data_IF_019106439099
#
_entry.id   IF_019106439099
#
_cell.length_a   1.000
_cell.length_b   1.000
_cell.length_c   1.000
_cell.angle_alpha   90.00
_cell.angle_beta   90.00
_cell.angle_gamma   90.00
#
_symmetry.space_group_name_H-M   'P 1'
#
loop_
_entity.id
_entity.type
_entity.pdbx_description
1 polymer ?
#
# COMPACT_ATOMS: atom_id res chain seq x y z
N UNK A 1 -35.22 -19.34 4.25
CA UNK A 1 -34.91 -18.49 4.62
C UNK A 1 -35.74 -16.91 4.41
N UNK A 2 -35.91 -16.39 5.13
CA UNK A 2 -36.15 -14.42 6.06
C UNK A 2 -34.86 -13.89 4.52
N UNK A 3 -35.87 -13.38 3.85
CA UNK A 3 -35.04 -12.29 2.67
C UNK A 3 -35.58 -10.76 3.26
N UNK A 4 -34.06 -10.57 3.58
CA UNK A 4 -33.85 -9.28 4.51
C UNK A 4 -34.47 -8.18 3.61
N UNK A 5 -34.87 -6.93 4.49
CA UNK A 5 -35.78 -6.12 3.74
C UNK A 5 -34.36 -4.71 3.49
N UNK A 6 -34.69 -4.02 2.44
CA UNK A 6 -33.38 -2.69 1.97
C UNK A 6 -33.15 -1.82 3.33
N UNK A 7 -33.91 -2.19 4.29
CA UNK A 7 -33.46 -1.31 5.48
C UNK A 7 -33.05 -1.98 6.00
N UNK A 8 -32.84 -3.37 6.58
CA UNK A 8 -32.31 -4.25 7.19
C UNK A 8 -30.61 -4.55 6.45
N UNK A 9 -30.46 -4.03 4.97
CA UNK A 9 -29.39 -4.69 4.18
C UNK A 9 -29.24 -3.12 4.82
N UNK A 10 -29.43 -2.43 4.13
CA UNK A 10 -28.46 -1.41 4.52
C UNK A 10 -27.75 -0.62 5.93
N UNK A 11 -28.95 -1.42 7.03
CA UNK A 11 -28.68 -0.72 8.53
C UNK A 11 -27.66 -1.92 8.67
N UNK A 12 -27.00 -3.22 7.95
CA UNK A 12 -26.24 -4.24 7.98
C UNK A 12 -24.99 -3.60 7.60
N UNK A 13 -24.59 -3.16 6.16
CA UNK A 13 -23.64 -2.43 5.73
C UNK A 13 -23.25 -1.47 6.51
N UNK A 14 -23.97 -0.57 6.64
CA UNK A 14 -23.46 0.60 7.71
C UNK A 14 -22.89 0.13 9.27
N UNK A 15 -23.73 -0.68 9.68
CA UNK A 15 -22.52 -1.38 10.80
C UNK A 15 -21.53 -1.65 10.52
N UNK A 16 -21.47 -2.65 9.93
CA UNK A 16 -19.99 -3.21 9.08
C UNK A 16 -19.02 -2.52 8.69
N UNK A 17 -19.85 -1.19 8.19
CA UNK A 17 -18.55 -0.21 7.71
C UNK A 17 -18.08 0.94 8.78
N UNK A 18 -18.54 0.93 10.02
CA UNK A 18 -18.48 1.13 11.17
C UNK A 18 -17.85 0.57 12.15
N UNK A 19 -18.20 -0.76 12.16
CA UNK A 19 -16.77 -1.73 12.78
C UNK A 19 -15.68 -1.43 11.88
N UNK A 20 -14.93 -2.02 10.67
CA UNK A 20 -14.14 -1.36 10.39
C UNK A 20 -13.07 -0.35 10.27
N UNK A 21 -14.14 0.83 10.27
CA UNK A 21 -13.28 1.96 10.82
C UNK A 21 -12.90 2.35 12.03
N UNK A 22 -13.89 1.92 12.93
CA UNK A 22 -13.42 1.74 14.34
C UNK A 22 -11.81 0.91 14.38
N UNK A 23 -12.66 -0.75 14.03
CA UNK A 23 -11.22 -1.28 14.05
C UNK A 23 -9.89 -0.50 13.20
N UNK A 24 -9.75 -0.50 12.53
CA UNK A 24 -8.95 0.53 11.73
C UNK A 24 -8.41 1.55 12.43
N UNK A 25 -9.15 2.19 13.06
CA UNK A 25 -8.45 3.65 14.21
C UNK A 25 -8.06 2.81 15.43
N UNK A 26 -8.61 1.76 16.05
CA UNK A 26 -7.53 1.24 16.98
C UNK A 26 -6.35 0.51 16.21
N UNK A 27 -6.03 -0.46 15.48
CA UNK A 27 -5.32 -1.21 14.72
C UNK A 27 -4.09 0.20 14.40
N UNK A 28 -4.52 1.22 13.50
CA UNK A 28 -3.53 2.00 12.84
C UNK A 28 -3.02 3.28 14.84
N UNK A 29 -3.68 3.43 15.38
CA UNK A 29 -3.06 3.51 16.48
C UNK A 29 -2.19 3.15 17.51
N UNK A 30 -2.47 1.56 17.45
CA UNK A 30 -1.44 0.73 17.85
C UNK A 30 -0.71 0.85 17.64
N UNK A 31 -0.81 0.83 15.80
CA UNK A 31 0.56 0.86 15.21
C UNK A 31 1.83 1.76 15.40
N UNK A 32 1.18 3.13 15.51
CA UNK A 32 1.85 4.41 15.70
C UNK A 32 2.14 4.68 16.78
N UNK A 33 1.28 4.40 18.14
CA UNK A 33 1.98 4.33 19.32
C UNK A 33 3.05 2.60 19.99
N UNK A 34 3.09 2.13 19.42
CA UNK A 34 3.96 0.81 19.38
C UNK A 34 4.99 0.80 18.85
N UNK A 35 5.00 1.34 17.77
CA UNK A 35 6.17 1.08 16.68
C UNK A 35 6.93 2.47 16.84
N UNK A 36 8.17 1.41 16.93
CA UNK A 36 9.22 2.42 17.29
C UNK A 36 9.62 3.93 16.34
N UNK A 37 9.61 3.52 14.53
CA UNK A 37 9.73 3.81 14.15
C UNK A 37 9.09 5.18 13.53
N UNK A 38 7.70 4.94 14.09
CA UNK A 38 6.70 6.24 14.02
C UNK A 38 7.09 7.73 14.56
N UNK A 39 8.56 7.95 15.32
CA UNK A 39 8.74 8.67 16.03
C UNK A 39 9.52 9.35 14.73
N UNK A 40 9.75 10.51 15.38
CA UNK A 40 10.22 11.30 14.46
C UNK A 40 12.17 11.48 15.08
N UNK A 41 13.14 10.44 14.44
CA UNK A 41 13.96 10.60 14.49
C UNK A 41 15.02 11.55 13.70
N UNK A 42 15.95 12.05 14.19
CA UNK A 42 16.63 13.14 12.88
C UNK A 42 16.51 13.22 12.13
N UNK A 43 16.88 14.12 11.15
CA UNK A 43 16.76 14.00 9.38
C UNK A 43 18.03 12.95 9.15
N UNK A 44 18.22 11.57 9.05
CA UNK A 44 18.25 10.87 7.76
C UNK A 44 18.48 9.36 7.96
N UNK A 45 18.30 8.80 6.64
CA UNK A 45 17.71 7.70 6.60
C UNK A 45 18.62 6.28 7.45
N UNK A 46 19.99 6.22 8.27
CA UNK A 46 20.49 5.50 8.66
C UNK A 46 21.04 6.07 10.14
N UNK A 47 20.15 6.84 11.08
CA UNK A 47 20.85 7.15 11.95
C UNK A 47 21.11 5.93 12.92
N UNK A 48 22.20 5.90 13.60
CA UNK A 48 22.57 4.52 15.19
C UNK A 48 21.28 4.43 15.94
N UNK A 49 20.58 5.75 15.88
CA UNK A 49 19.30 5.87 16.69
C UNK A 49 18.52 5.02 16.07
N UNK A 50 18.29 4.63 14.97
CA UNK A 50 17.14 3.71 14.38
C UNK A 50 17.52 2.65 14.63
N UNK A 51 18.60 1.91 14.21
CA UNK A 51 18.88 0.63 15.47
C UNK A 51 18.87 0.52 16.58
N UNK A 52 19.43 1.52 17.37
CA UNK A 52 18.64 0.78 18.67
C UNK A 52 17.17 1.20 19.19
N UNK A 53 16.78 1.48 18.85
CA UNK A 53 15.25 2.10 18.57
C UNK A 53 14.71 0.89 18.24
N UNK A 54 14.50 0.05 17.05
CA UNK A 54 14.53 -1.30 17.16
C UNK A 54 15.28 -2.45 17.81
N UNK A 55 16.02 -2.26 18.12
CA UNK A 55 16.89 -3.49 19.00
C UNK A 55 16.47 -3.39 20.33
N UNK A 56 15.98 -2.02 20.94
CA UNK A 56 15.68 -1.64 22.55
C UNK A 56 13.93 -2.10 22.49
N UNK A 57 13.37 -2.82 22.82
CA UNK A 57 11.56 -2.50 23.17
C UNK A 57 11.51 -1.64 23.75
N UNK A 58 10.49 -0.36 23.42
CA UNK A 58 10.11 0.63 24.64
C UNK A 58 11.25 2.02 24.51
N UNK A 59 11.99 1.88 23.55
CA UNK A 59 12.66 3.43 23.28
C UNK A 59 12.11 4.09 22.35
N UNK A 60 12.48 5.14 22.52
CA UNK A 60 11.50 6.19 21.47
C UNK A 60 12.36 7.44 21.74
N UNK A 61 12.41 8.04 20.01
CA UNK A 61 13.24 9.28 20.49
C UNK A 61 12.37 10.08 19.22
N UNK A 62 12.16 11.65 19.69
CA UNK A 62 11.47 12.11 19.11
C UNK A 62 10.00 13.04 19.36
N UNK A 63 9.35 13.42 18.89
CA UNK A 63 8.05 13.80 18.72
C UNK A 63 7.29 12.52 18.39
N UNK A 64 5.79 11.88 18.78
CA UNK A 64 5.20 10.86 18.55
C UNK A 64 3.46 11.28 17.11
N UNK A 65 3.01 10.93 16.63
CA UNK A 65 1.97 10.90 16.19
C UNK A 65 0.72 10.50 17.00
N UNK A 66 -0.22 11.47 16.73
CA UNK A 66 -1.59 11.17 17.54
C UNK A 66 -2.26 10.34 17.15
N UNK A 67 -2.71 10.55 15.45
CA UNK A 67 -3.50 10.14 14.54
C UNK A 67 -2.86 9.32 12.57
N UNK A 68 -3.19 8.19 12.46
CA UNK A 68 -2.58 8.10 10.98
C UNK A 68 -3.35 8.85 10.22
N UNK A 69 -5.09 8.75 10.40
CA UNK A 69 -5.72 10.14 9.09
C UNK A 69 -4.96 10.82 9.07
N UNK A 70 -4.94 11.42 10.38
CA UNK A 70 -4.72 13.02 10.38
C UNK A 70 -3.05 13.46 9.54
N UNK A 71 -2.52 12.18 9.79
CA UNK A 71 -1.23 12.72 8.90
C UNK A 71 -1.08 12.03 7.86
N UNK A 72 -1.79 10.98 6.79
CA UNK A 72 -2.06 10.90 5.63
C UNK A 72 -3.16 12.30 5.19
N UNK A 73 -4.33 12.74 5.76
CA UNK A 73 -4.96 13.58 5.45
C UNK A 73 -3.51 14.94 5.19
N UNK A 74 -2.88 15.59 6.20
CA UNK A 74 -1.91 16.27 6.01
C UNK A 74 -0.81 16.04 4.89
N UNK A 75 -0.60 14.82 4.85
CA UNK A 75 0.22 14.46 3.57
C UNK A 75 -0.46 14.75 2.36
N UNK A 76 -1.70 14.57 1.76
CA UNK A 76 -2.20 14.57 0.92
C UNK A 76 -2.41 16.24 0.61
N UNK A 77 -2.95 16.95 1.72
CA UNK A 77 -3.19 18.48 1.73
C UNK A 77 -1.95 19.34 0.98
N UNK A 78 -0.85 18.66 2.00
CA UNK A 78 0.33 19.45 1.45
C UNK A 78 1.07 19.09 0.17
N UNK A 79 0.84 17.83 -0.47
CA UNK A 79 1.03 17.20 -1.21
C UNK A 79 -0.41 18.10 -3.24
N UNK A 80 -0.63 18.57 -2.59
CA UNK A 80 -2.09 19.19 -3.46
C UNK A 80 -1.27 20.90 -3.42
N UNK A 81 -0.99 21.20 -2.72
CA UNK A 81 -0.24 22.18 -2.15
C UNK A 81 0.86 22.46 -2.94
N UNK A 82 1.74 21.88 -2.49
CA UNK A 82 2.78 21.69 -3.37
C UNK A 82 2.86 21.40 -5.11
N UNK A 83 2.07 20.61 -5.59
CA UNK A 83 1.66 20.78 -6.90
C UNK A 83 0.95 22.39 -7.71
N UNK A 84 0.17 23.00 -6.52
CA UNK A 84 -0.85 23.58 -6.92
C UNK A 84 -1.64 23.14 -8.21
N UNK A 85 -1.98 24.29 -8.78
CA UNK A 85 -2.58 23.75 -10.26
C UNK A 85 -2.01 22.87 -10.91
N UNK A 86 -2.47 21.74 -12.02
CA UNK A 86 -2.17 20.86 -12.54
C UNK A 86 -2.54 21.57 -14.28
N UNK A 87 -1.04 21.59 -14.99
CA UNK A 87 -1.40 21.94 -16.19
C UNK A 87 -2.35 20.91 -17.34
N UNK A 88 -2.32 20.61 -18.36
CA UNK A 88 -2.84 19.99 -19.60
C UNK A 88 -2.70 19.07 -19.57
N UNK A 89 -1.43 18.38 -19.80
CA UNK A 89 -1.04 17.05 -19.71
C UNK A 89 -1.10 16.42 -18.68
N UNK A 90 -0.61 16.57 -17.27
CA UNK A 90 -0.82 16.50 -16.07
C UNK A 90 -2.14 16.30 -15.22
N UNK A 91 -3.39 16.56 -16.06
CA UNK A 91 -4.53 16.74 -16.33
C UNK A 91 -4.95 15.45 -16.70
N UNK A 92 -4.77 15.39 -18.00
CA UNK A 92 -4.96 14.26 -18.91
C UNK A 92 -4.52 12.87 -18.13
N UNK A 93 -3.15 12.83 -17.45
CA UNK A 93 -2.50 11.84 -16.88
C UNK A 93 -3.43 11.47 -15.75
N UNK A 94 -3.57 12.14 -14.85
CA UNK A 94 -4.73 11.98 -13.67
C UNK A 94 -5.74 11.16 -14.03
N UNK A 95 -6.88 12.24 -15.03
CA UNK A 95 -7.58 11.37 -15.28
C UNK A 95 -7.58 10.29 -15.75
N UNK A 96 -7.10 9.68 -16.34
CA UNK A 96 -6.35 8.42 -17.23
C UNK A 96 -6.20 7.91 -15.98
N UNK A 97 -5.50 7.98 -15.38
CA UNK A 97 -4.77 6.93 -14.29
C UNK A 97 -5.52 6.98 -13.41
N UNK A 98 -6.97 7.86 -12.88
CA UNK A 98 -7.85 7.72 -11.90
C UNK A 98 -9.20 6.74 -12.56
N UNK A 99 -8.73 6.57 -13.71
CA UNK A 99 -10.15 5.27 -14.83
C UNK A 99 -9.63 4.17 -15.08
N UNK A 100 -7.74 4.03 -14.55
CA UNK A 100 -7.32 2.88 -14.25
C UNK A 100 -7.82 1.66 -13.58
N UNK A 101 -7.99 0.22 -14.08
CA UNK A 101 -8.61 -0.53 -13.17
C UNK A 101 -7.31 -1.28 -12.45
N UNK A 102 -7.79 -0.82 -11.18
CA UNK A 102 -6.56 -1.05 -9.82
C UNK A 102 -6.79 -1.74 -9.08
N UNK A 103 -5.80 -3.07 -9.19
CA UNK A 103 -6.23 -4.51 -8.46
C UNK A 103 -5.35 -4.47 -6.85
N UNK A 104 -5.70 -4.46 -5.83
CA UNK A 104 -4.89 -4.89 -4.57
C UNK A 104 -4.58 -6.32 -4.57
N UNK A 105 -3.11 -6.78 -4.59
CA UNK A 105 -2.63 -8.60 -5.02
C UNK A 105 -2.32 -9.34 -3.70
N UNK A 106 -3.06 -10.17 -3.31
CA UNK A 106 -2.07 -10.80 -2.03
C UNK A 106 -1.35 -12.06 -2.91
N UNK A 107 -0.19 -12.21 -2.35
CA UNK A 107 0.24 -13.72 -2.55
C UNK A 107 0.64 -14.91 -1.79
N UNK A 108 0.08 -15.78 -2.15
CA UNK A 108 0.42 -17.08 -0.90
C UNK A 108 0.50 -18.48 -1.51
N UNK A 109 0.71 -19.30 -0.65
CA UNK A 109 0.44 -20.47 -1.07
C UNK A 109 -0.60 -21.75 -0.11
N UNK A 110 -0.98 -21.07 0.89
CA UNK A 110 -1.89 -21.28 1.70
C UNK A 110 -3.55 -21.67 1.36
N UNK A 111 -3.51 -23.01 0.51
CA UNK A 111 -5.13 -23.36 0.73
C UNK A 111 -6.12 -22.97 1.37
N UNK A 112 -6.22 -22.61 2.74
CA UNK A 112 -6.65 -22.51 3.40
C UNK A 112 -7.26 -20.89 3.81
N UNK A 113 -6.58 -19.77 2.75
CA UNK A 113 -7.34 -18.74 2.75
C UNK A 113 -8.72 -18.82 1.79
N UNK A 114 -9.00 -20.09 0.93
CA UNK A 114 -10.71 -20.25 0.43
C UNK A 114 -10.80 -20.87 1.42
N UNK A 115 -12.24 -20.88 1.71
CA UNK A 115 -13.39 -21.59 2.37
C UNK A 115 -13.70 -22.35 1.36
N UNK A 116 -14.59 -23.01 2.33
CA UNK A 116 -15.57 -24.25 1.41
C UNK A 116 -16.80 -23.66 0.49
N UNK A 117 -17.21 -22.15 1.14
CA UNK A 117 -18.26 -21.69 -0.11
C UNK A 117 -17.08 -20.75 -1.02
N UNK A 118 -15.90 -21.00 -1.54
CA UNK A 118 -14.77 -20.22 -2.25
C UNK A 118 -14.87 -18.54 -1.65
N UNK A 119 -15.18 -18.48 -0.36
CA UNK A 119 -14.85 -17.06 0.02
C UNK A 119 -13.09 -17.02 -0.12
N UNK A 120 -12.67 -15.54 -0.61
CA UNK A 120 -11.37 -15.73 0.55
C UNK A 120 -11.21 -14.65 1.81
N UNK A 121 -10.84 -15.53 2.41
CA UNK A 121 -10.56 -15.13 3.48
C UNK A 121 -9.28 -14.80 4.11
N UNK A 122 -8.88 -13.83 4.92
CA UNK A 122 -7.19 -13.44 4.70
C UNK A 122 -7.12 -13.04 6.36
N UNK A 123 -6.18 -13.25 7.07
CA UNK A 123 -5.63 -12.51 8.79
C UNK A 123 -4.45 -12.39 8.65
N UNK A 124 -4.08 -11.33 9.23
CA UNK A 124 -3.28 -10.51 10.12
C UNK A 124 -2.06 -11.68 10.54
N UNK A 125 -1.15 -11.66 10.71
CA UNK A 125 -0.31 -12.08 11.49
C UNK A 125 -0.63 -12.49 12.73
N UNK A 126 -0.83 -11.14 13.65
CA UNK A 126 -1.54 -11.13 15.37
C UNK A 126 -3.01 -12.28 14.69
N UNK A 127 -3.73 -11.69 14.45
CA UNK A 127 -4.90 -12.72 13.94
C UNK A 127 -4.88 -14.16 13.64
N UNK A 128 -4.09 -14.91 12.83
CA UNK A 128 -3.59 -16.37 12.76
C UNK A 128 -2.68 -16.26 14.12
N UNK A 129 -1.86 -15.83 15.36
CA UNK A 129 -1.06 -16.32 16.16
C UNK A 129 -2.35 -16.40 16.79
N UNK A 130 -3.45 -15.88 17.13
CA UNK A 130 -4.64 -15.72 18.42
C UNK A 130 -4.94 -17.01 17.73
N UNK A 131 -5.46 -17.38 16.87
CA UNK A 131 -6.22 -18.44 16.05
C UNK A 131 -5.13 -20.15 16.34
N UNK A 132 -3.81 -20.00 16.94
CA UNK A 132 -2.84 -21.27 17.06
C UNK A 132 -2.40 -21.08 15.42
N UNK A 133 -2.53 -20.63 14.59
CA UNK A 133 -1.96 -21.40 12.83
C UNK A 133 -0.59 -21.07 13.35
N UNK A 134 0.20 -21.66 13.23
CA UNK A 134 1.63 -21.73 12.75
C UNK A 134 2.23 -21.01 11.86
N UNK A 135 3.12 -20.17 12.10
CA UNK A 135 3.82 -19.20 11.04
C UNK A 135 4.98 -19.45 10.29
N UNK A 136 5.72 -19.60 9.24
CA UNK A 136 6.84 -19.27 8.48
C UNK A 136 7.54 -18.15 9.25
N UNK A 137 8.95 -18.46 9.98
CA UNK A 137 9.04 -17.02 10.63
C UNK A 137 10.03 -15.93 10.15
N UNK A 138 10.23 -16.64 8.72
CA UNK A 138 10.92 -16.02 7.56
C UNK A 138 10.51 -14.63 6.54
N UNK A 139 9.10 -14.62 6.95
CA UNK A 139 7.75 -13.60 6.50
C UNK A 139 7.76 -12.82 6.95
N UNK A 140 7.93 -12.52 8.50
CA UNK A 140 7.55 -11.26 8.93
C UNK A 140 9.26 -11.46 10.23
N UNK A 141 9.78 -10.09 9.83
CA UNK A 141 11.17 -10.12 10.89
C UNK A 141 10.61 -9.61 12.57
N UNK A 142 11.71 -9.69 13.17
CA UNK A 142 11.54 -8.47 14.58
C UNK A 142 10.97 -6.92 14.21
N UNK A 143 12.52 -6.53 13.17
CA UNK A 143 11.90 -5.00 12.97
C UNK A 143 10.40 -4.69 12.59
N UNK A 144 9.84 -5.35 11.50
CA UNK A 144 8.74 -5.01 11.41
C UNK A 144 7.79 -5.11 12.63
N UNK A 145 7.81 -6.02 13.33
CA UNK A 145 6.73 -5.98 14.80
C UNK A 145 7.15 -4.85 15.29
N UNK A 146 8.27 -4.35 15.69
CA UNK A 146 9.17 -3.58 16.88
C UNK A 146 9.54 -2.35 15.86
N UNK A 147 9.60 -2.08 15.04
CA UNK A 147 9.75 -1.15 13.98
C UNK A 147 8.52 -0.43 13.82
N UNK A 148 7.65 -1.04 13.18
CA UNK A 148 6.48 -0.70 12.76
C UNK A 148 5.57 -0.29 13.62
N UNK A 149 4.92 -2.03 14.11
CA UNK A 149 3.73 -2.88 14.86
C UNK A 149 2.62 -2.55 13.93
N UNK A 150 3.02 -3.08 12.62
CA UNK A 150 1.70 -3.26 11.50
C UNK A 150 1.98 -4.36 11.76
N UNK A 151 2.16 -5.72 12.37
CA UNK A 151 1.45 -7.12 12.40
C UNK A 151 0.06 -7.43 13.01
N UNK A 152 -0.74 -6.55 12.43
CA UNK A 152 -2.24 -6.41 12.67
C UNK A 152 -2.79 -6.48 11.77
N UNK A 153 -2.24 -5.97 10.52
CA UNK A 153 -2.65 -5.87 8.92
C UNK A 153 -2.27 -6.95 8.37
N UNK A 154 -3.05 -7.11 7.39
CA UNK A 154 -3.57 -7.75 5.63
C UNK A 154 -2.39 -7.02 4.67
N UNK A 155 -1.40 -7.58 4.02
CA UNK A 155 -0.64 -6.83 3.43
C UNK A 155 -0.97 -7.13 2.03
N UNK A 156 -0.74 -6.44 0.64
CA UNK A 156 -1.16 -6.27 -0.57
C UNK A 156 -0.14 -5.53 -1.32
N UNK A 157 0.04 -6.00 -2.47
CA UNK A 157 0.59 -4.97 -3.38
C UNK A 157 -0.35 -4.19 -4.16
N UNK A 158 0.27 -3.33 -4.69
CA UNK A 158 -0.94 -2.47 -5.95
C UNK A 158 -0.43 -3.06 -7.64
N UNK A 159 -1.40 -3.86 -8.23
CA UNK A 159 -1.21 -3.54 -9.34
C UNK A 159 -2.08 -3.05 -10.38
N UNK A 160 -1.74 -3.01 -11.55
CA UNK A 160 -2.88 -2.09 -12.68
C UNK A 160 -3.11 -3.19 -13.78
N UNK A 161 -4.26 -3.29 -14.01
CA UNK A 161 -4.87 -4.51 -14.91
C UNK A 161 -5.09 -5.55 -14.32
N UNK A 162 -6.12 -6.68 -14.42
CA UNK A 162 -6.66 -7.62 -14.58
C UNK A 162 -5.22 -8.99 -14.51
N UNK A 163 -4.78 -9.28 -15.42
CA UNK A 163 -3.93 -10.10 -15.64
C UNK A 163 -2.47 -10.00 -14.52
N UNK A 164 -2.28 -11.10 -14.02
CA UNK A 164 -1.08 -10.81 -12.88
C UNK A 164 0.45 -10.53 -13.80
N UNK A 165 0.97 -9.25 -13.29
CA UNK A 165 2.08 -8.88 -13.82
C UNK A 165 3.52 -8.87 -13.02
N UNK A 166 2.88 -9.76 -11.82
CA UNK A 166 4.48 -10.78 -11.64
C UNK A 166 3.71 -12.20 -11.76
N UNK A 167 4.55 -12.46 -12.98
CA UNK A 167 4.51 -13.62 -14.09
C UNK A 167 5.88 -14.46 -12.89
N UNK A 168 6.08 -15.48 -12.95
CA UNK A 168 7.40 -16.29 -12.62
C UNK A 168 8.30 -16.32 -13.95
N UNK A 169 9.39 -15.31 -13.59
CA UNK A 169 10.35 -15.16 -15.11
C UNK A 169 11.24 -15.83 -13.83
N UNK A 170 11.85 -16.88 -14.74
CA UNK A 170 12.89 -17.96 -14.59
C UNK A 170 12.83 -18.96 -13.24
N UNK A 171 11.09 -19.15 -12.96
CA UNK A 171 11.21 -20.14 -11.74
C UNK A 171 10.72 -19.41 -10.01
N UNK A 172 11.30 -17.77 -10.18
CA UNK A 172 10.87 -17.28 -9.08
C UNK A 172 9.65 -16.34 -9.21
N UNK A 173 8.20 -16.79 -8.84
CA UNK A 173 7.32 -16.30 -8.38
C UNK A 173 7.43 -15.38 -7.12
N UNK A 174 6.44 -14.45 -6.49
CA UNK A 174 6.32 -13.51 -5.38
C UNK A 174 7.05 -14.70 -4.21
N UNK A 175 7.65 -13.87 -3.76
CA UNK A 175 8.50 -14.70 -2.48
C UNK A 175 7.74 -15.45 -1.17
N UNK A 176 6.69 -14.41 -1.38
CA UNK A 176 5.13 -15.01 -0.59
C UNK A 176 4.16 -16.04 -0.83
N UNK A 177 4.34 -16.50 -2.20
CA UNK A 177 3.60 -17.77 -2.84
C UNK A 177 3.28 -17.60 -4.34
N UNK A 178 3.34 -18.31 -4.93
CA UNK A 178 2.92 -18.61 -6.64
C UNK A 178 1.51 -18.66 -6.69
N UNK A 179 0.32 -18.56 -6.07
CA UNK A 179 -0.92 -18.40 -5.72
C UNK A 179 -1.31 -16.75 -5.55
N UNK A 180 -1.49 -16.06 -6.95
CA UNK A 180 -1.99 -13.87 -6.62
C UNK A 180 -3.73 -14.48 -6.38
N UNK A 181 -4.02 -13.75 -5.56
CA UNK A 181 -5.32 -13.24 -5.43
C UNK A 181 -5.55 -11.20 -5.46
N UNK A 182 -6.38 -11.50 -6.71
CA UNK A 182 -6.46 -10.23 -7.18
C UNK A 182 -8.03 -9.25 -6.96
N UNK A 183 -7.81 -8.29 -5.96
CA UNK A 183 -9.25 -7.56 -5.65
C UNK A 183 -9.27 -6.43 -5.82
N UNK A 184 -10.44 -5.93 -6.75
CA UNK A 184 -10.57 -4.72 -7.50
C UNK A 184 -10.32 -4.06 -6.35
N UNK A 185 -9.23 -2.73 -6.31
CA UNK A 185 -9.01 -1.85 -5.48
C UNK A 185 -10.45 -1.15 -4.53
N UNK A 186 -11.41 -0.65 -5.88
CA UNK A 186 -12.59 -0.30 -5.20
C UNK A 186 -13.31 -0.95 -4.39
N UNK A 187 -13.02 -2.40 -4.12
CA UNK A 187 -13.79 -3.11 -3.07
C UNK A 187 -13.97 -2.16 -2.01
N UNK A 188 -15.28 -2.35 -1.25
CA UNK A 188 -15.57 -1.73 0.34
C UNK A 188 -14.58 -2.12 1.14
N UNK A 189 -13.87 -3.95 0.88
CA UNK A 189 -12.93 -4.16 1.74
C UNK A 189 -11.62 -2.84 2.15
N UNK A 190 -11.41 -2.27 1.06
CA UNK A 190 -10.24 -1.02 1.03
C UNK A 190 -10.92 0.17 1.88
N UNK A 191 -11.75 0.75 2.07
CA UNK A 191 -12.39 1.91 2.26
C UNK A 191 -11.64 2.79 3.76
N UNK A 192 -11.32 1.52 4.37
CA UNK A 192 -10.41 1.51 5.40
C UNK A 192 -9.14 1.11 4.98
N UNK A 193 -8.32 1.14 4.33
CA UNK A 193 -7.22 0.45 4.15
C UNK A 193 -5.73 1.44 4.24
N UNK A 194 -4.91 1.54 4.83
CA UNK A 194 -3.73 2.42 4.53
C UNK A 194 -3.18 2.15 3.02
N UNK A 195 -2.40 3.12 2.54
CA UNK A 195 -1.39 2.60 1.72
C UNK A 195 -0.27 3.74 1.87
N UNK A 196 1.30 2.88 1.18
CA UNK A 196 2.18 3.40 1.60
C UNK A 196 3.08 3.62 0.60
N UNK A 197 3.41 4.16 -0.18
CA UNK A 197 4.04 4.12 -1.23
C UNK A 197 5.79 3.72 -1.30
N UNK A 198 5.95 3.38 -0.36
CA UNK A 198 7.78 2.31 -0.51
C UNK A 198 7.74 1.44 0.34
N UNK A 199 8.43 0.48 0.72
CA UNK A 199 8.93 -0.67 2.24
C UNK A 199 9.35 0.63 3.15
N UNK A 200 8.72 0.32 4.20
CA UNK A 200 8.22 1.43 5.57
C UNK A 200 9.47 1.12 6.56
N UNK A 201 10.36 0.04 5.99
CA UNK A 201 11.64 -0.43 6.82
C UNK A 201 12.57 0.47 6.12
N UNK A 202 13.02 0.09 5.29
CA UNK A 202 14.12 -0.14 4.25
C UNK A 202 13.75 1.41 3.07
N UNK A 203 12.91 2.16 3.14
CA UNK A 203 12.62 3.58 2.92
C UNK A 203 13.28 3.94 1.31
N UNK A 204 13.94 2.49 0.68
CA UNK A 204 14.83 2.22 -0.77
C UNK A 204 13.26 3.13 -2.06
N UNK A 205 13.98 4.10 -2.55
CA UNK A 205 13.75 4.22 -4.17
C UNK A 205 13.92 3.02 -4.97
N UNK A 206 12.99 2.54 -6.12
CA UNK A 206 13.43 1.55 -7.11
C UNK A 206 14.20 2.18 -8.04
N UNK A 207 15.31 1.25 -8.80
CA UNK A 207 15.69 1.78 -9.81
C UNK A 207 14.93 1.89 -10.94
N UNK A 208 14.80 3.20 -11.80
CA UNK A 208 13.71 3.44 -12.95
C UNK A 208 14.66 2.88 -13.94
N UNK A 209 13.68 1.92 -14.38
CA UNK A 209 14.25 1.10 -15.87
C UNK A 209 13.21 1.38 -17.53
N UNK A 210 12.18 2.31 -17.30
CA UNK A 210 11.29 3.17 -18.40
C UNK A 210 12.56 3.05 -18.78
N UNK A 211 11.96 2.33 -20.57
CA UNK A 211 12.45 2.91 -21.36
C UNK A 211 12.46 4.26 -22.21
N UNK A 212 13.61 4.54 -22.29
CA UNK A 212 13.88 6.03 -23.10
C UNK A 212 13.98 7.19 -22.11
N UNK A 213 13.84 7.08 -21.03
CA UNK A 213 14.33 7.95 -19.77
C UNK A 213 15.95 7.97 -19.70
N UNK A 214 16.48 9.65 -19.62
CA UNK A 214 17.35 9.74 -19.75
C UNK A 214 18.56 9.56 -18.27
N UNK A 215 19.82 8.93 -18.19
CA UNK A 215 20.44 8.65 -17.12
C UNK A 215 20.73 10.05 -15.98
N UNK A 216 20.43 11.13 -16.21
CA UNK A 216 20.18 11.94 -15.61
C UNK A 216 18.59 12.18 -15.28
N UNK A 217 17.52 11.89 -15.93
CA UNK A 217 16.20 11.87 -15.14
C UNK A 217 16.50 10.75 -14.28
N UNK A 218 16.86 9.38 -13.94
CA UNK A 218 17.45 8.03 -13.80
C UNK A 218 17.96 8.59 -12.31
N UNK A 219 18.63 9.33 -12.37
CA UNK A 219 19.88 9.91 -10.76
C UNK A 219 18.74 10.92 -9.84
N UNK A 220 17.78 12.35 -10.95
CA UNK A 220 17.19 12.63 -10.40
C UNK A 220 15.87 11.50 -9.57
N UNK A 221 15.09 10.79 -10.17
CA UNK A 221 14.51 9.53 -9.68
C UNK A 221 15.08 8.93 -8.45
N UNK A 222 16.10 8.19 -8.33
CA UNK A 222 16.73 8.14 -7.44
C UNK A 222 17.00 8.68 -6.36
N UNK A 223 17.39 9.20 -6.43
CA UNK A 223 18.09 10.98 -5.29
C UNK A 223 17.08 11.51 -4.60
N UNK A 224 15.30 11.00 -5.21
CA UNK A 224 14.30 11.77 -3.94
C UNK A 224 14.51 10.80 -2.67
N UNK A 225 14.39 12.36 -1.81
CA UNK A 225 14.27 11.83 -0.23
C UNK A 225 13.05 11.93 0.35
N UNK A 226 12.32 10.43 0.82
CA UNK A 226 10.84 10.80 1.79
C UNK A 226 11.42 10.09 3.50
N UNK A 227 10.44 10.97 3.78
CA UNK A 227 10.39 10.22 5.44
C UNK A 227 9.24 9.08 5.31
N UNK A 228 9.41 8.00 6.65
CA UNK A 228 8.24 7.31 6.53
C UNK A 228 6.90 7.57 6.79
N UNK A 229 7.04 9.19 7.48
CA UNK A 229 5.46 9.37 7.30
C UNK A 229 5.06 9.94 5.88
N UNK A 230 6.00 10.77 5.57
CA UNK A 230 5.28 11.44 4.16
C UNK A 230 4.92 10.36 3.14
N UNK A 231 4.98 9.45 3.25
CA UNK A 231 5.17 8.46 2.30
C UNK A 231 2.98 7.47 2.45
N UNK A 232 2.84 8.13 3.11
CA UNK A 232 1.39 7.27 3.83
C UNK A 232 0.08 8.25 3.31
N UNK A 233 -0.43 7.12 2.73
CA UNK A 233 -2.68 7.86 2.83
C UNK A 233 -3.24 6.81 2.97
N UNK A 234 -4.49 6.87 3.16
CA UNK A 234 -5.52 6.35 3.57
C UNK A 234 -6.55 6.46 2.74
N UNK A 235 -7.13 4.91 3.02
CA UNK A 235 -8.70 5.08 2.35
C UNK A 235 -8.73 5.55 0.77
N UNK A 236 -9.76 6.81 0.69
CA UNK A 236 -10.46 6.87 -0.77
C UNK A 236 -9.15 7.68 -1.52
N UNK A 237 -8.47 8.46 -0.49
CA UNK A 237 -7.48 9.36 -0.81
C UNK A 237 -6.35 8.83 -1.74
N UNK A 238 -6.20 7.90 -1.39
CA UNK A 238 -4.74 7.12 -1.53
C UNK A 238 -4.56 6.58 -2.95
N UNK A 239 -5.37 6.39 -4.04
CA UNK A 239 -5.02 6.36 -5.73
C UNK A 239 -4.97 8.04 -6.10
N UNK A 240 -5.39 8.76 -5.82
CA UNK A 240 -5.32 10.29 -6.27
C UNK A 240 -3.89 10.58 -5.45
N UNK A 241 -4.07 10.46 -4.15
CA UNK A 241 -2.39 10.32 -3.66
C UNK A 241 -1.32 9.70 -4.51
N UNK A 242 -1.24 8.91 -5.12
CA UNK A 242 -0.78 8.02 -5.77
C UNK A 242 -0.13 8.61 -7.12
N UNK A 243 -1.05 8.88 -7.93
CA UNK A 243 -1.26 9.50 -8.97
C UNK A 243 -0.50 11.28 -8.99
N UNK A 244 -1.20 11.75 -8.06
CA UNK A 244 -0.41 13.25 -7.65
C UNK A 244 1.09 12.78 -6.96
N UNK A 245 1.29 12.06 -6.71
CA UNK A 245 2.85 11.29 -6.34
C UNK A 245 3.35 11.42 -7.69
N UNK A 246 3.25 10.76 -8.50
CA UNK A 246 3.34 10.68 -10.05
C UNK A 246 3.61 12.02 -10.98
N UNK A 247 2.66 12.34 -10.61
CA UNK A 247 3.37 14.24 -11.09
C UNK A 247 3.94 15.11 -10.17
N UNK A 248 4.14 14.65 -9.27
CA UNK A 248 5.25 15.56 -8.72
C UNK A 248 6.61 15.01 -8.95
N UNK A 249 6.78 13.78 -9.45
CA UNK A 249 8.43 12.96 -9.74
C UNK A 249 8.15 13.66 -10.99
N UNK A 250 7.02 14.13 -11.94
CA UNK A 250 7.61 14.31 -13.39
C UNK A 250 8.13 15.84 -12.95
N UNK A 251 7.63 16.35 -12.61
CA UNK A 251 7.85 17.65 -12.50
C UNK A 251 9.18 17.82 -12.29
N UNK A 252 10.18 17.05 -11.54
CA UNK A 252 11.40 17.32 -11.22
C UNK A 252 12.45 17.02 -12.52
N UNK A 253 11.87 16.29 -13.90
CA UNK A 253 12.36 16.04 -15.15
C UNK A 253 12.47 17.39 -15.66
N UNK A 254 13.25 17.11 -17.07
CA UNK A 254 13.33 17.83 -18.52
C UNK A 254 11.76 17.19 -18.81
N UNK A 255 11.29 17.87 -19.56
CA UNK A 255 10.32 17.95 -20.65
C UNK A 255 10.00 17.06 -21.33
N UNK A 256 11.28 16.21 -22.06
CA UNK A 256 11.15 14.84 -22.66
C UNK A 256 10.70 13.64 -21.94
N UNK A 257 11.86 13.57 -20.61
CA UNK A 257 11.40 12.66 -19.86
C UNK A 257 10.34 12.48 -18.70
N UNK A 258 9.84 13.92 -18.60
CA UNK A 258 8.28 14.28 -18.07
C UNK A 258 7.37 14.23 -19.03
N UNK A 259 7.34 13.74 -20.03
CA UNK A 259 6.49 12.83 -21.41
C UNK A 259 6.28 11.57 -21.55
N UNK A 260 7.42 11.29 -21.01
CA UNK A 260 7.69 9.85 -20.85
C UNK A 260 6.95 9.14 -19.69
N UNK A 261 6.98 9.69 -18.41
CA UNK A 261 5.96 9.16 -17.40
C UNK A 261 4.27 9.92 -17.28
N UNK A 262 4.67 10.94 -17.81
CA UNK A 262 2.90 10.90 -17.97
C UNK A 262 1.92 10.77 -19.07
N UNK A 263 2.53 9.64 -20.46
CA UNK A 263 2.31 9.61 -21.32
C UNK A 263 2.35 7.82 -21.36
N UNK A 264 1.60 7.47 -20.29
CA UNK A 264 1.57 5.80 -20.60
C UNK A 264 0.09 5.45 -21.76
N UNK A 265 0.20 4.42 -22.13
CA UNK A 265 -0.56 4.10 -23.05
C UNK A 265 -1.56 2.89 -22.74
N UNK A 266 -1.21 1.95 -21.78
CA UNK A 266 -2.04 0.97 -21.38
C UNK A 266 -1.60 0.45 -19.84
N UNK A 267 -2.74 -0.58 -19.49
CA UNK A 267 -2.50 -0.75 -18.10
C UNK A 267 -1.50 -1.10 -17.87
N UNK A 268 -0.57 -2.11 -18.72
CA UNK A 268 0.72 -2.90 -18.56
C UNK A 268 1.85 -1.55 -18.49
N UNK A 269 1.60 -0.66 -19.17
CA UNK A 269 2.38 0.73 -19.25
C UNK A 269 2.85 1.53 -17.68
N UNK A 270 1.38 1.69 -17.08
CA UNK A 270 0.76 2.31 -15.97
C UNK A 270 1.72 1.37 -14.50
N UNK A 271 0.85 -0.04 -14.64
CA UNK A 271 1.72 -0.85 -13.91
C UNK A 271 3.59 -0.65 -13.88
N UNK A 272 3.74 -0.71 -14.77
CA UNK A 272 5.26 -0.41 -14.66
C UNK A 272 6.08 0.75 -14.46
N UNK A 273 5.50 1.90 -14.77
CA UNK A 273 5.60 3.26 -14.33
C UNK A 273 5.25 3.76 -12.45
N UNK A 274 4.04 2.86 -12.09
CA UNK A 274 4.11 3.03 -10.47
C UNK A 274 5.74 2.19 -9.98
N UNK A 275 5.60 0.69 -10.66
CA UNK A 275 6.43 -0.36 -10.28
C UNK A 275 8.13 0.78 -10.14
N UNK A 276 8.56 1.31 -11.39
CA UNK A 276 9.48 2.04 -11.39
C UNK A 276 9.64 3.12 -10.69
N UNK A 277 8.50 3.71 -9.99
CA UNK A 277 8.58 5.08 -9.42
C UNK A 277 8.25 4.68 -8.18
N UNK A 278 7.61 3.81 -7.29
CA UNK A 278 7.32 3.56 -5.93
C UNK A 278 7.27 2.12 -5.92
N UNK A 279 7.06 1.35 -4.86
CA UNK A 279 7.21 -0.30 -3.95
C UNK A 279 5.66 0.10 -3.20
N UNK A 280 4.58 -0.12 -3.97
CA UNK A 280 3.42 0.08 -3.40
C UNK A 280 2.91 -0.66 -2.35
N UNK A 281 2.09 -0.64 -1.34
CA UNK A 281 1.91 -1.38 -0.42
C UNK A 281 0.40 -1.00 0.62
N UNK A 282 -0.13 -1.94 0.13
CA UNK A 282 -1.73 -1.78 0.79
C UNK A 282 -1.91 -2.21 1.71
N UNK A 283 -2.86 -2.06 3.26
CA UNK A 283 -2.72 -2.33 4.15
C UNK A 283 -4.29 -2.67 5.19
N UNK A 284 -4.53 -3.62 5.16
CA UNK A 284 -6.38 -3.83 5.81
C UNK A 284 -6.06 -4.33 6.78
N UNK A 285 -6.73 -3.58 8.05
CA UNK A 285 -6.79 -4.11 9.15
C UNK A 285 -7.28 -5.31 9.26
N UNK A 286 -6.13 -6.19 10.43
CA UNK A 286 -6.66 -7.37 10.96
C UNK A 286 -7.33 -8.56 10.03
N UNK A 287 -8.15 -8.47 9.10
CA UNK A 287 -8.68 -9.17 8.43
C UNK A 287 -8.93 -8.61 7.11
N UNK A 288 -9.20 -9.66 5.92
CA UNK A 288 -9.88 -9.63 4.78
C UNK A 288 -10.61 -10.74 4.49
N UNK A 289 -12.15 -10.53 4.50
CA UNK A 289 -13.09 -11.52 4.06
C UNK A 289 -13.87 -10.75 2.39
N UNK A 290 -13.26 -11.56 1.39
CA UNK A 290 -14.27 -11.58 -0.03
C UNK A 290 -15.41 -12.77 -0.68
N UNK A 291 -16.29 -12.38 -1.04
CA UNK A 291 -17.09 -13.22 -1.60
C UNK A 291 -16.38 -14.29 -2.99
N UNK A 292 -16.70 -15.87 -2.87
CA UNK A 292 -16.75 -16.26 -4.04
C UNK A 292 -17.18 -15.56 -5.27
N UNK A 293 -16.34 -15.11 -6.52
CA UNK A 293 -16.77 -14.21 -7.57
C UNK A 293 -16.20 -12.57 -7.43
N UNK A 294 -15.90 -12.58 -6.15
CA UNK A 294 -15.39 -10.83 -6.51
C UNK A 294 -13.82 -11.07 -5.95
N UNK A 295 -13.16 -11.55 -6.29
CA UNK A 295 -11.70 -11.65 -6.56
C UNK A 295 -11.49 -12.54 -7.85
N UNK A 296 -10.28 -12.16 -8.27
CA UNK A 296 -9.43 -13.23 -9.27
C UNK A 296 -8.43 -14.08 -8.87
N UNK A 297 -8.53 -15.31 -8.76
CA UNK A 297 -7.27 -16.26 -8.78
C UNK A 297 -6.45 -16.37 -9.86
N UNK A 298 -4.96 -16.52 -9.53
CA UNK A 298 -4.23 -16.68 -10.90
C UNK A 298 -3.06 -17.89 -9.77
N UNK A 299 -2.45 -18.67 -10.71
CA UNK A 299 -1.75 -19.69 -10.18
C UNK A 299 -0.21 -18.68 -11.28
N UNK A 300 0.98 -18.61 -10.45
CA UNK A 300 1.98 -18.35 -10.99
C UNK A 300 3.10 -19.19 -11.20
#
# INVERSE_FOLDING_TARGET
MKVLSDKERWAGEWLKEKFRRNRAKKINNAMIKEGALWYQNFITNHSALDFLAVLIPGVRFGNGLSDFSDLANNNYGSLLKALGPLDCEESLFFDAFMRSSFYACHSTNSPAVVNAQGDLVLYSRRKLIEGNVALAVEHTCHSDIVGLANDDNVFFSLECGVSPKKSVVNGKGSRFGSTVYKVAFQHPVFSSASMVLFDQLIMNVPPCRLPGISEEAKTLIKGRAYTRRSICFYGRKSLPALALSVISVARLLAEKDRMILLGFRSEGDLNELVRNLFRVEIRVPRMVGIRGGEYYKFEC
#
